data_IF_494051255560
#
_entry.id   IF_494051255560
#
_cell.length_a   1.000
_cell.length_b   1.000
_cell.length_c   1.000
_cell.angle_alpha   90.00
_cell.angle_beta   90.00
_cell.angle_gamma   90.00
#
_symmetry.space_group_name_H-M   'P 1'
#
loop_
_entity.id
_entity.type
_entity.pdbx_description
1 polymer ?
#
# COMPACT_ATOMS: atom_id res chain seq x y z
N UNK A 1 -32.76 -16.06 -18.79
CA UNK A 1 -31.86 -15.15 -19.46
C UNK A 1 -30.70 -15.98 -19.29
N UNK A 2 -30.06 -16.63 -20.90
CA UNK A 2 -28.36 -16.85 -20.94
C UNK A 2 -27.60 -15.72 -20.35
N UNK A 3 -26.82 -16.12 -19.43
CA UNK A 3 -25.64 -15.12 -18.52
C UNK A 3 -24.51 -14.88 -19.64
N UNK A 4 -24.27 -14.03 -20.56
CA UNK A 4 -23.05 -14.37 -21.27
C UNK A 4 -21.52 -13.51 -19.71
N UNK A 5 -21.15 -14.43 -19.99
CA UNK A 5 -19.95 -14.57 -19.53
C UNK A 5 -19.06 -13.38 -19.48
N UNK A 6 -18.56 -13.73 -20.98
CA UNK A 6 -17.71 -12.77 -21.57
C UNK A 6 -17.58 -11.72 -21.62
N UNK A 7 -18.90 -11.32 -21.83
CA UNK A 7 -19.36 -9.66 -21.37
C UNK A 7 -19.26 -9.39 -19.99
N UNK A 8 -19.64 -9.98 -19.12
CA UNK A 8 -19.74 -9.81 -17.62
C UNK A 8 -17.90 -9.64 -17.37
N UNK A 9 -16.85 -10.84 -18.02
CA UNK A 9 -15.56 -10.69 -17.41
C UNK A 9 -15.29 -9.28 -18.47
N UNK A 10 -15.29 -9.26 -19.58
CA UNK A 10 -14.36 -8.21 -20.02
C UNK A 10 -15.00 -6.55 -19.35
N UNK A 11 -15.95 -6.63 -19.44
CA UNK A 11 -16.80 -5.01 -17.83
C UNK A 11 -16.00 -5.34 -17.25
N UNK A 12 -16.17 -6.33 -16.66
CA UNK A 12 -15.26 -6.35 -14.88
C UNK A 12 -13.82 -6.10 -15.04
N UNK A 13 -12.80 -6.72 -15.99
CA UNK A 13 -11.58 -6.51 -15.93
C UNK A 13 -10.96 -5.34 -16.71
N UNK A 14 -11.97 -4.91 -18.04
CA UNK A 14 -11.77 -3.00 -18.04
C UNK A 14 -11.93 -2.32 -17.54
N UNK A 15 -13.12 -2.19 -16.77
CA UNK A 15 -13.43 -1.35 -15.23
C UNK A 15 -12.53 -1.61 -14.25
N UNK A 16 -11.92 -2.55 -14.07
CA UNK A 16 -11.04 -3.15 -13.17
C UNK A 16 -9.69 -2.17 -13.51
N UNK A 17 -9.22 -2.38 -14.36
CA UNK A 17 -8.11 -1.28 -15.19
C UNK A 17 -8.19 -0.35 -15.37
N UNK A 18 -8.95 0.27 -15.61
CA UNK A 18 -9.40 1.79 -15.66
C UNK A 18 -9.41 2.15 -14.25
N UNK A 19 -9.91 1.49 -13.47
CA UNK A 19 -9.83 1.73 -11.92
C UNK A 19 -8.85 1.91 -11.64
N UNK A 20 -7.55 1.01 -11.70
CA UNK A 20 -6.14 0.71 -11.19
C UNK A 20 -5.59 2.03 -11.71
N UNK A 21 -5.88 2.20 -13.27
CA UNK A 21 -5.15 3.61 -13.80
C UNK A 21 -5.48 4.83 -13.40
N UNK A 22 -7.04 5.10 -12.90
CA UNK A 22 -7.46 6.02 -12.81
C UNK A 22 -6.86 6.40 -10.87
N UNK A 23 -6.89 5.57 -10.07
CA UNK A 23 -6.00 5.72 -9.06
C UNK A 23 -4.63 6.30 -8.62
N UNK A 24 -4.09 5.91 -9.92
CA UNK A 24 -2.48 5.95 -10.15
C UNK A 24 -2.88 7.62 -10.55
N UNK A 25 -3.27 7.71 -11.45
CA UNK A 25 -3.53 9.10 -12.37
C UNK A 25 -3.93 9.93 -11.12
N UNK A 26 -5.13 10.23 -10.50
CA UNK A 26 -5.33 11.18 -9.34
C UNK A 26 -3.67 11.08 -7.88
N UNK A 27 -3.51 10.03 -7.94
CA UNK A 27 -2.35 10.12 -7.16
C UNK A 27 -0.89 10.71 -7.60
N UNK A 28 -0.33 10.85 -8.73
CA UNK A 28 0.29 11.40 -9.30
C UNK A 28 -0.08 12.78 -9.37
N UNK A 29 -1.52 13.16 -9.55
CA UNK A 29 -1.75 14.31 -9.35
C UNK A 29 -1.54 15.23 -7.65
N UNK A 30 -1.85 14.36 -7.64
CA UNK A 30 -1.98 14.79 -5.76
C UNK A 30 -0.52 15.03 -5.25
N UNK A 31 0.51 13.70 -5.56
CA UNK A 31 2.06 13.80 -5.39
C UNK A 31 2.40 15.11 -5.81
N UNK A 32 2.39 15.23 -7.44
CA UNK A 32 2.55 16.21 -7.82
C UNK A 32 2.18 17.90 -7.42
N UNK A 33 0.91 18.07 -6.79
CA UNK A 33 0.51 19.20 -6.15
C UNK A 33 1.07 19.31 -4.66
N UNK A 34 1.60 18.06 -4.19
CA UNK A 34 2.27 18.10 -2.60
C UNK A 34 3.73 18.93 -3.19
N UNK A 35 4.55 18.12 -3.93
CA UNK A 35 5.66 18.73 -4.39
C UNK A 35 6.83 18.23 -2.66
N UNK A 36 8.28 18.78 -3.08
CA UNK A 36 8.86 18.39 -2.38
C UNK A 36 8.91 18.40 -0.91
N UNK A 37 7.70 19.16 -0.05
CA UNK A 37 7.56 19.22 1.15
C UNK A 37 7.44 17.99 1.64
N UNK A 38 7.29 17.10 0.79
CA UNK A 38 6.56 15.52 1.32
C UNK A 38 7.79 15.13 2.68
N UNK A 39 8.64 15.03 1.79
CA UNK A 39 10.47 14.59 2.49
C UNK A 39 11.42 15.49 3.21
N UNK A 40 10.84 16.34 3.44
CA UNK A 40 10.77 17.58 4.68
C UNK A 40 10.07 16.94 5.62
N UNK A 41 8.42 16.78 5.76
CA UNK A 41 7.99 16.20 6.95
C UNK A 41 8.10 15.00 6.88
N UNK A 42 8.87 14.11 6.06
CA UNK A 42 9.36 12.82 6.92
C UNK A 42 10.30 12.89 7.72
N UNK A 43 11.80 14.01 7.36
CA UNK A 43 13.08 14.06 8.40
C UNK A 43 12.41 14.97 9.38
N UNK A 44 11.62 15.84 9.58
CA UNK A 44 11.28 16.54 10.41
C UNK A 44 10.42 16.29 11.75
N UNK A 45 9.40 15.33 11.11
CA UNK A 45 8.14 14.67 11.81
C UNK A 45 8.08 13.55 12.29
N UNK A 46 9.37 12.51 11.67
CA UNK A 46 8.97 11.27 12.74
C UNK A 46 10.23 10.89 13.72
N UNK A 47 9.90 12.11 14.41
CA UNK A 47 10.93 12.21 15.62
C UNK A 47 10.59 10.84 16.72
N UNK A 48 9.31 10.30 17.27
CA UNK A 48 8.66 9.28 17.90
C UNK A 48 7.71 8.70 16.56
N UNK A 49 7.05 7.60 17.63
CA UNK A 49 6.21 6.66 16.71
C UNK A 49 4.97 7.22 16.25
N UNK A 50 4.43 7.91 17.20
CA UNK A 50 2.91 8.93 17.33
C UNK A 50 3.11 9.67 15.98
N UNK A 51 4.36 10.51 16.05
CA UNK A 51 4.15 11.18 14.70
C UNK A 51 4.27 10.39 13.47
N UNK A 52 5.08 9.57 13.69
CA UNK A 52 5.30 8.35 12.22
C UNK A 52 4.17 7.99 12.01
N UNK A 53 2.74 7.99 12.75
CA UNK A 53 1.02 7.54 12.36
C UNK A 53 0.70 8.41 11.57
N UNK A 54 0.85 9.88 12.13
CA UNK A 54 0.11 10.90 11.34
C UNK A 54 1.28 11.05 9.78
N UNK A 55 2.20 11.33 9.47
CA UNK A 55 3.34 11.12 8.54
C UNK A 55 2.44 10.14 7.52
N UNK A 56 2.73 8.28 8.31
CA UNK A 56 2.18 7.62 7.21
C UNK A 56 0.85 8.14 6.91
N UNK A 57 -0.16 8.49 7.55
CA UNK A 57 -1.60 8.56 7.46
C UNK A 57 -1.48 9.95 6.53
N UNK A 58 -0.78 10.86 6.49
CA UNK A 58 -0.76 12.17 5.49
C UNK A 58 0.01 11.68 4.41
N UNK A 59 1.23 10.86 4.05
CA UNK A 59 1.46 10.19 3.09
C UNK A 59 1.17 9.26 2.19
N UNK A 60 -0.28 8.57 2.97
CA UNK A 60 -0.50 7.43 2.04
C UNK A 60 -1.85 8.24 1.24
N UNK A 61 -2.55 9.12 2.22
CA UNK A 61 -3.62 9.75 1.61
C UNK A 61 -3.29 10.74 0.25
N UNK A 62 -1.89 11.45 0.15
CA UNK A 62 -1.52 11.80 -0.99
C UNK A 62 -0.89 10.97 -1.62
N UNK A 63 -0.11 10.05 -1.64
CA UNK A 63 0.71 9.11 -2.43
C UNK A 63 -0.20 8.17 -3.33
N UNK A 64 -1.71 7.68 -2.67
CA UNK A 64 -2.47 7.00 -2.75
C UNK A 64 -1.95 5.59 -2.78
N UNK A 65 -0.97 5.41 -2.31
CA UNK A 65 -0.22 4.20 -1.95
C UNK A 65 0.42 3.67 -1.02
N UNK A 66 -0.59 3.10 0.15
CA UNK A 66 0.33 2.39 1.33
C UNK A 66 1.67 1.26 1.08
N UNK A 67 1.30 0.75 -0.34
CA UNK A 67 2.59 0.26 -0.73
C UNK A 67 4.18 0.67 -0.89
N UNK A 68 3.72 1.84 -1.60
CA UNK A 68 4.59 2.92 -1.82
C UNK A 68 5.35 3.45 -0.93
N UNK A 69 4.58 4.01 0.43
CA UNK A 69 4.86 4.37 1.40
C UNK A 69 5.86 3.54 2.37
N UNK A 70 5.19 2.03 2.62
CA UNK A 70 5.83 1.03 3.28
C UNK A 70 7.20 0.63 2.69
N UNK A 71 7.24 0.85 1.19
CA UNK A 71 9.00 0.81 0.66
C UNK A 71 9.62 1.74 0.75
N UNK A 72 9.27 2.92 0.74
CA UNK A 72 9.91 4.32 1.41
C UNK A 72 10.33 4.08 2.54
N UNK A 73 9.49 3.76 3.41
CA UNK A 73 9.69 3.32 4.82
C UNK A 73 10.72 2.44 5.09
N UNK A 74 10.90 1.30 3.63
CA UNK A 74 11.35 -0.12 4.40
C UNK A 74 13.13 0.41 3.98
N UNK A 75 13.45 0.98 2.99
CA UNK A 75 14.05 2.04 2.13
C UNK A 75 14.92 3.08 3.76
N UNK A 76 14.22 3.78 3.86
CA UNK A 76 14.86 4.75 5.19
C UNK A 76 15.09 3.62 6.37
N UNK A 77 14.88 2.92 7.17
CA UNK A 77 15.22 2.18 8.12
C UNK A 77 16.29 1.35 7.65
N UNK A 78 16.79 1.31 6.28
CA UNK A 78 17.85 0.11 5.72
C UNK A 78 18.47 1.16 5.65
N UNK A 79 18.66 2.58 5.12
CA UNK A 79 19.50 3.47 5.13
C UNK A 79 20.27 4.22 6.88
N UNK A 80 19.34 3.59 7.95
CA UNK A 80 19.62 4.05 9.25
C UNK A 80 19.17 5.46 9.31
N UNK A 81 18.19 6.33 8.72
CA UNK A 81 17.58 6.94 8.79
C UNK A 81 16.49 6.84 9.70
N UNK A 82 15.52 6.19 9.95
CA UNK A 82 14.43 5.60 10.84
C UNK A 82 15.02 4.67 11.90
N UNK A 83 14.05 4.14 13.12
CA UNK A 83 14.28 2.90 14.42
C UNK A 83 13.38 2.14 13.67
N UNK A 84 12.81 1.26 14.08
CA UNK A 84 12.57 0.08 13.84
C UNK A 84 11.00 0.73 14.46
N UNK A 85 10.79 1.01 15.52
CA UNK A 85 9.93 1.63 16.40
C UNK A 85 8.69 2.78 15.50
N UNK A 86 9.91 3.34 14.98
CA UNK A 86 8.74 5.25 13.97
C UNK A 86 8.73 4.42 12.72
N UNK A 87 9.25 3.54 11.80
CA UNK A 87 8.50 2.81 10.88
C UNK A 87 7.22 1.77 11.19
N UNK A 88 7.22 1.17 12.31
CA UNK A 88 6.13 0.72 13.01
C UNK A 88 5.00 2.08 12.48
N UNK A 89 4.98 2.95 13.42
CA UNK A 89 4.35 4.12 13.43
C UNK A 89 3.61 4.41 12.37
N UNK A 90 4.96 5.07 11.05
CA UNK A 90 4.52 5.08 9.85
C UNK A 90 3.74 3.92 9.13
N UNK A 91 3.27 2.90 8.90
CA UNK A 91 3.33 1.45 8.15
C UNK A 91 1.42 1.58 9.32
N UNK A 92 1.39 1.91 10.45
CA UNK A 92 0.06 1.53 11.11
C UNK A 92 -0.36 2.93 10.39
N UNK A 93 0.21 4.31 10.71
CA UNK A 93 -0.79 5.55 9.64
C UNK A 93 -0.89 5.26 8.41
N UNK A 94 0.22 4.37 7.51
CA UNK A 94 -0.75 3.60 6.38
C UNK A 94 -1.49 3.58 5.33
N UNK A 95 -1.71 2.35 6.93
CA UNK A 95 -3.14 1.69 6.78
C UNK A 95 -4.33 2.29 6.62
N UNK A 96 -4.20 3.62 7.89
CA UNK A 96 -5.52 4.65 8.26
C UNK A 96 -5.62 5.22 6.73
N UNK A 97 -4.32 5.83 6.66
CA UNK A 97 -4.48 6.56 5.49
C UNK A 97 -4.85 5.82 3.82
N UNK A 98 -5.00 4.76 3.85
CA UNK A 98 -5.65 3.66 2.47
C UNK A 98 -6.82 4.35 2.94
N UNK A 99 -7.77 4.46 3.53
CA UNK A 99 -8.98 4.38 3.83
C UNK A 99 -9.96 5.48 3.18
N UNK A 100 -9.08 6.55 3.23
CA UNK A 100 -9.03 7.85 2.22
C UNK A 100 -9.62 7.39 0.97
N UNK A 101 -9.43 6.65 0.27
CA UNK A 101 -9.52 6.27 -1.05
C UNK A 101 -11.01 5.24 -1.20
N UNK A 102 -11.78 4.92 0.33
CA UNK A 102 -12.87 3.91 0.47
C UNK A 102 -13.78 5.09 0.50
N UNK A 103 -13.46 5.98 1.74
CA UNK A 103 -14.42 7.23 2.14
C UNK A 103 -14.53 8.00 0.53
N UNK A 104 -13.70 8.26 -0.22
CA UNK A 104 -13.85 8.90 -1.58
C UNK A 104 -14.72 8.30 -2.31
N UNK A 105 -14.88 6.99 -2.30
CA UNK A 105 -15.91 6.11 -3.31
C UNK A 105 -17.20 5.99 -2.78
N UNK A 106 -16.87 6.37 -1.45
CA UNK A 106 -18.44 6.76 -0.55
C UNK A 106 -19.26 7.71 -0.52
N UNK A 107 -18.80 8.82 -1.25
CA UNK A 107 -19.59 9.73 -1.30
C UNK A 107 -20.37 10.05 -2.97
N UNK A 108 -20.37 8.57 -3.79
CA UNK A 108 -21.42 8.89 -4.34
C UNK A 108 -20.74 9.82 -5.72
N UNK A 109 -20.07 9.91 -6.37
CA UNK A 109 -19.99 10.64 -7.10
C UNK A 109 -20.16 10.50 -8.67
N UNK A 110 -20.75 9.06 -8.51
CA UNK A 110 -20.75 8.58 -10.06
C UNK A 110 -21.83 9.64 -11.11
N UNK A 111 -22.80 10.25 -11.04
CA UNK A 111 -23.12 11.38 -11.43
C UNK A 111 -22.36 12.31 -12.67
N UNK A 112 -21.22 12.35 -11.50
CA UNK A 112 -20.28 13.26 -12.23
C UNK A 112 -19.42 12.92 -12.65
N UNK A 113 -19.19 11.83 -12.59
CA UNK A 113 -17.32 10.47 -13.50
C UNK A 113 -17.83 11.34 -14.80
N UNK A 114 -18.97 11.35 -15.44
CA UNK A 114 -18.15 11.94 -16.92
C UNK A 114 -18.11 13.40 -17.27
N UNK A 115 -18.67 14.27 -16.77
CA UNK A 115 -18.00 16.03 -16.75
C UNK A 115 -16.56 16.17 -15.51
N UNK A 116 -16.69 15.35 -14.54
CA UNK A 116 -15.30 15.35 -14.03
C UNK A 116 -14.44 14.88 -15.24
N UNK A 117 -13.97 13.77 -15.66
CA UNK A 117 -12.99 13.05 -16.46
C UNK A 117 -13.11 13.98 -18.16
N UNK A 118 -14.35 14.57 -18.30
CA UNK A 118 -14.15 15.67 -19.51
C UNK A 118 -13.06 16.91 -18.80
N UNK A 119 -13.50 17.33 -18.08
CA UNK A 119 -13.00 18.77 -17.43
C UNK A 119 -11.34 18.47 -17.10
N UNK A 120 -11.27 17.23 -16.62
CA UNK A 120 -9.93 16.75 -16.19
C UNK A 120 -9.31 17.00 -17.38
N UNK A 121 -9.86 16.05 -18.73
CA UNK A 121 -9.14 15.89 -19.88
C UNK A 121 -8.30 17.39 -20.41
N UNK A 122 -9.70 18.11 -20.39
CA UNK A 122 -9.56 19.37 -21.04
C UNK A 122 -7.97 20.02 -20.28
N UNK A 123 -8.23 20.07 -18.97
CA UNK A 123 -6.93 20.46 -18.45
C UNK A 123 -5.47 19.91 -18.65
N UNK A 124 -5.67 18.71 -18.84
CA UNK A 124 -3.95 18.19 -18.92
C UNK A 124 -3.78 18.47 -20.45
N UNK A 125 -4.80 18.53 -21.37
CA UNK A 125 -4.46 18.43 -23.28
C UNK A 125 -4.33 20.20 -23.51
N UNK A 126 -4.98 21.16 -22.63
CA UNK A 126 -4.68 22.37 -23.17
C UNK A 126 -4.29 23.05 -22.30
N UNK A 127 -3.61 22.96 -21.30
CA UNK A 127 -3.05 23.73 -20.45
C UNK A 127 -1.57 23.31 -20.01
N UNK A 128 -0.68 24.21 -19.98
CA UNK A 128 0.92 24.00 -19.47
C UNK A 128 1.09 24.93 -18.46
N UNK A 129 0.20 25.19 -17.94
CA UNK A 129 0.44 25.34 -15.96
C UNK A 129 0.25 23.91 -15.12
N UNK A 130 1.35 24.11 -14.31
CA UNK A 130 1.43 23.04 -13.81
C UNK A 130 0.30 22.80 -12.72
N UNK A 131 -0.03 23.95 -11.77
CA UNK A 131 -0.91 23.39 -10.93
C UNK A 131 -2.26 23.16 -11.31
N UNK A 132 -2.49 23.48 -12.72
CA UNK A 132 -3.81 23.69 -13.30
C UNK A 132 -3.63 21.99 -13.90
N UNK A 133 -2.28 21.34 -14.68
CA UNK A 133 -2.18 20.17 -14.99
C UNK A 133 -2.42 19.39 -13.92
N UNK A 134 -2.17 19.66 -12.60
CA UNK A 134 -2.20 18.28 -11.36
C UNK A 134 -3.67 18.13 -11.22
N UNK A 135 -4.59 19.72 -10.97
CA UNK A 135 -5.77 19.66 -10.68
C UNK A 135 -6.90 18.87 -12.04
N UNK A 136 -6.28 18.80 -13.19
CA UNK A 136 -6.71 17.98 -14.29
C UNK A 136 -6.35 16.67 -14.29
N UNK A 137 -5.10 16.14 -13.74
CA UNK A 137 -4.83 14.58 -12.86
C UNK A 137 -5.99 14.06 -11.89
N UNK A 138 -6.00 15.05 -10.96
CA UNK A 138 -7.06 14.36 -9.91
C UNK A 138 -8.36 14.65 -10.30
N UNK A 139 -9.00 15.59 -11.22
CA UNK A 139 -10.27 15.35 -11.86
C UNK A 139 -10.32 14.61 -12.68
N UNK A 140 -9.24 14.08 -13.30
CA UNK A 140 -9.72 12.53 -14.23
C UNK A 140 -9.38 11.48 -13.40
N UNK A 141 -8.42 11.45 -12.26
CA UNK A 141 -8.63 10.41 -11.96
C UNK A 141 -9.77 9.74 -10.85
N UNK A 142 -10.40 10.81 -10.04
CA UNK A 142 -11.42 10.92 -9.48
C UNK A 142 -12.95 10.35 -10.82
N UNK A 143 -13.24 11.07 -11.30
CA UNK A 143 -13.79 10.57 -12.73
C UNK A 143 -14.06 9.67 -13.18
N UNK A 144 -12.58 9.06 -13.34
CA UNK A 144 -12.17 7.35 -13.82
C UNK A 144 -12.42 6.61 -13.24
N UNK A 145 -12.02 7.03 -11.53
CA UNK A 145 -12.81 6.05 -10.53
C UNK A 145 -14.32 5.27 -10.79
N UNK A 146 -15.07 6.95 -10.89
CA UNK A 146 -16.57 6.49 -10.32
C UNK A 146 -17.18 5.88 -11.51
N UNK A 147 -16.56 6.45 -12.80
CA UNK A 147 -17.27 5.66 -14.34
C UNK A 147 -16.34 3.85 -14.21
N UNK A 148 -15.28 3.94 -13.55
CA UNK A 148 -14.98 2.33 -13.13
C UNK A 148 -15.76 1.53 -12.40
N UNK A 149 -16.21 1.93 -11.32
CA UNK A 149 -17.39 1.47 -10.53
C UNK A 149 -18.55 1.04 -11.19
N UNK A 150 -18.96 1.70 -11.59
CA UNK A 150 -20.02 1.88 -12.34
C UNK A 150 -20.16 0.85 -13.18
N UNK A 151 -19.38 0.81 -13.95
CA UNK A 151 -18.98 -0.16 -15.51
C UNK A 151 -19.11 -1.75 -14.83
N UNK A 152 -18.34 -1.97 -13.54
CA UNK A 152 -17.92 -3.01 -12.68
C UNK A 152 -18.85 -3.70 -12.17
N UNK A 153 -19.75 -2.39 -11.35
CA UNK A 153 -21.21 -2.72 -10.65
C UNK A 153 -22.06 -3.22 -12.13
N UNK A 154 -21.91 -2.69 -13.18
CA UNK A 154 -23.17 -3.39 -14.09
C UNK A 154 -22.87 -4.76 -14.60
N UNK A 155 -21.34 -5.00 -14.76
CA UNK A 155 -21.19 -6.01 -14.76
C UNK A 155 -21.39 -7.24 -13.88
N UNK A 156 -21.62 -6.98 -12.42
CA UNK A 156 -21.97 -7.77 -11.83
C UNK A 156 -23.32 -7.93 -11.53
N UNK A 157 -23.64 -7.15 -11.87
CA UNK A 157 -25.72 -7.11 -11.63
C UNK A 157 -26.56 -8.28 -11.55
N UNK A 158 -25.80 -8.95 -12.89
CA UNK A 158 -26.59 -10.10 -13.47
C UNK A 158 -25.79 -11.79 -12.44
N UNK A 159 -25.62 -11.32 -11.56
CA UNK A 159 -24.47 -12.32 -10.68
C UNK A 159 -25.86 -12.62 -9.38
N UNK A 160 -26.42 -11.85 -8.85
CA UNK A 160 -27.59 -11.55 -7.80
C UNK A 160 -28.58 -12.58 -8.01
N UNK A 161 -28.97 -13.13 -9.59
CA UNK A 161 -29.57 -13.82 -10.10
C UNK A 161 -29.36 -14.90 -9.95
N UNK A 162 -28.12 -15.35 -9.88
CA UNK A 162 -27.59 -17.16 -10.21
C UNK A 162 -27.59 -17.41 -8.75
N UNK A 163 -28.41 -18.61 -8.23
CA UNK A 163 -28.56 -19.43 -7.27
C UNK A 163 -27.06 -19.57 -6.59
N UNK A 164 -26.00 -20.21 -7.62
CA UNK A 164 -24.63 -20.40 -7.14
C UNK A 164 -24.15 -19.05 -6.61
N UNK A 165 -24.44 -18.30 -7.29
CA UNK A 165 -23.21 -16.83 -6.31
C UNK A 165 -24.11 -16.60 -4.80
N UNK A 166 -25.36 -16.76 -4.98
CA UNK A 166 -26.04 -16.50 -3.41
C UNK A 166 -25.53 -18.00 -2.85
N UNK A 167 -25.56 -18.84 -2.97
CA UNK A 167 -24.63 -19.61 -1.68
C UNK A 167 -23.51 -19.94 -1.99
N UNK A 168 -22.72 -19.06 -2.66
CA UNK A 168 -21.45 -18.45 -2.47
C UNK A 168 -21.30 -17.50 -1.06
N UNK A 169 -22.47 -16.70 -1.42
CA UNK A 169 -22.27 -15.16 -0.62
C UNK A 169 -22.79 -15.57 0.61
N UNK A 170 -23.78 -16.84 1.02
CA UNK A 170 -24.22 -17.32 2.10
C UNK A 170 -23.27 -17.81 2.69
N UNK A 171 -22.19 -18.67 2.20
CA UNK A 171 -21.08 -19.46 2.76
C UNK A 171 -20.10 -18.44 3.59
N UNK A 172 -19.74 -17.24 2.83
CA UNK A 172 -19.08 -16.31 2.95
C UNK A 172 -19.34 -15.75 4.42
N UNK A 173 -20.56 -15.32 4.25
CA UNK A 173 -21.60 -14.78 5.99
C UNK A 173 -21.45 -15.73 6.78
N UNK A 174 -21.42 -17.46 6.40
CA UNK A 174 -21.00 -18.29 7.61
C UNK A 174 -19.97 -18.66 7.81
N UNK A 175 -18.90 -18.36 7.39
CA UNK A 175 -17.58 -18.26 7.76
C UNK A 175 -16.73 -17.12 7.54
N UNK A 176 -16.61 -16.94 8.95
CA UNK A 176 -15.45 -15.61 8.16
C UNK A 176 -14.03 -15.94 8.18
N UNK A 177 -13.40 -16.84 8.28
CA UNK A 177 -12.05 -17.53 7.89
C UNK A 177 -11.79 -17.36 6.39
N UNK A 178 -12.89 -18.01 5.57
CA UNK A 178 -13.07 -17.94 4.38
C UNK A 178 -12.98 -16.33 3.67
N UNK A 179 -13.63 -16.26 4.23
CA UNK A 179 -14.03 -14.29 4.50
C UNK A 179 -12.35 -13.89 4.03
N UNK A 180 -11.54 -14.25 4.77
CA UNK A 180 -9.99 -13.34 5.36
C UNK A 180 -9.25 -14.29 4.23
N UNK A 181 -9.80 -15.33 4.19
CA UNK A 181 -9.06 -16.01 2.52
C UNK A 181 -9.37 -15.47 1.36
N UNK A 182 -10.15 -15.07 1.22
CA UNK A 182 -11.06 -14.72 0.22
C UNK A 182 -10.63 -12.78 0.18
N UNK A 183 -10.69 -12.46 0.93
CA UNK A 183 -9.70 -11.08 1.07
C UNK A 183 -8.55 -10.79 0.62
N UNK A 184 -7.79 -11.38 0.81
CA UNK A 184 -5.90 -11.65 1.56
C UNK A 184 -6.26 -12.09 -0.18
N UNK A 185 -6.30 -13.30 -0.51
CA UNK A 185 -6.01 -13.43 -1.91
C UNK A 185 -6.43 -12.85 -2.94
N UNK A 186 -7.57 -12.17 -2.85
CA UNK A 186 -8.27 -10.98 -4.20
C UNK A 186 -7.12 -9.96 -4.03
N UNK A 187 -6.64 -9.74 -2.92
CA UNK A 187 -5.52 -7.90 -2.69
C UNK A 187 -4.43 -8.55 -3.47
N UNK A 188 -4.26 -10.00 -3.10
CA UNK A 188 -2.42 -10.31 -3.34
C UNK A 188 -2.50 -10.58 -5.15
N UNK A 189 -3.56 -10.76 -5.43
CA UNK A 189 -4.16 -11.06 -7.07
C UNK A 189 -4.03 -9.48 -7.61
N UNK A 190 -4.82 -8.80 -7.22
CA UNK A 190 -4.78 -7.23 -7.87
C UNK A 190 -3.49 -6.30 -7.44
N UNK A 191 -3.25 -6.42 -6.06
CA UNK A 191 -1.89 -5.71 -5.95
C UNK A 191 -2.40 -4.39 -4.90
N UNK A 192 -3.74 -4.10 -5.46
CA UNK A 192 -4.33 -2.81 -4.93
C UNK A 192 -5.44 -3.22 -3.83
N UNK A 193 -5.47 -2.65 -2.20
CA UNK A 193 -6.07 -2.78 -1.38
C UNK A 193 -7.47 -1.65 -1.40
N UNK A 194 -7.34 -0.90 -2.29
CA UNK A 194 -8.35 0.11 -2.79
C UNK A 194 -9.33 -0.32 -3.83
N UNK A 195 -8.61 -1.46 -4.85
CA UNK A 195 -9.53 -2.13 -6.02
C UNK A 195 -10.09 -3.13 -4.60
N UNK A 196 -10.00 -4.04 -4.29
CA UNK A 196 -10.60 -4.77 -3.14
C UNK A 196 -11.94 -4.30 -2.53
N UNK A 197 -11.12 -2.99 -2.20
CA UNK A 197 -12.42 -2.19 -1.38
C UNK A 197 -13.61 -1.65 -1.86
N UNK A 198 -13.43 -1.37 -3.27
CA UNK A 198 -13.89 -0.56 -4.03
C UNK A 198 -14.84 -2.00 -4.70
N UNK A 199 -14.41 -3.26 -4.74
CA UNK A 199 -15.06 -4.08 -5.06
C UNK A 199 -16.29 -4.31 -4.32
N UNK A 200 -15.81 -4.28 -2.71
CA UNK A 200 -16.32 -4.94 -1.45
C UNK A 200 -17.58 -3.74 -1.72
N UNK A 201 -17.18 -2.59 -1.85
CA UNK A 201 -18.43 -1.31 -1.82
C UNK A 201 -19.62 -1.68 -2.64
N UNK A 202 -19.27 -1.85 -3.90
CA UNK A 202 -20.12 -2.36 -5.22
C UNK A 202 -20.54 -3.60 -4.68
N UNK A 203 -20.56 -4.94 -3.90
CA UNK A 203 -20.84 -6.10 -3.81
C UNK A 203 -22.10 -5.65 -2.92
N UNK A 204 -21.59 -5.20 -1.52
CA UNK A 204 -22.68 -4.54 -0.84
C UNK A 204 -23.86 -3.57 -1.10
N UNK A 205 -23.56 -2.43 -1.66
CA UNK A 205 -24.32 -1.45 -2.62
C UNK A 205 -25.02 -2.23 -3.24
N UNK A 206 -24.71 -3.27 -4.44
CA UNK A 206 -25.70 -4.33 -4.92
C UNK A 206 -26.30 -5.25 -4.59
N UNK A 207 -26.30 -5.41 -2.67
CA UNK A 207 -27.03 -6.23 -2.21
C UNK A 207 -26.60 -7.87 -2.78
N UNK A 208 -25.16 -8.06 -3.09
CA UNK A 208 -24.48 -8.91 -3.49
C UNK A 208 -24.24 -10.07 -2.07
N UNK A 209 -23.70 -8.86 -1.36
CA UNK A 209 -23.03 -9.81 0.31
C UNK A 209 -23.67 -8.95 1.30
N UNK A 210 -23.88 -9.47 2.39
CA UNK A 210 -24.17 -8.88 3.72
C UNK A 210 -23.11 -8.56 4.27
N UNK A 211 -23.49 -7.39 5.19
CA UNK A 211 -22.48 -6.95 6.23
C UNK A 211 -21.05 -8.12 6.68
N UNK A 212 -22.06 -8.94 7.27
CA UNK A 212 -21.09 -10.22 8.17
C UNK A 212 -20.37 -11.05 6.97
N UNK A 213 -20.42 -10.94 6.00
CA UNK A 213 -19.56 -11.94 4.82
C UNK A 213 -18.62 -10.79 4.59
N UNK A 214 -19.17 -9.34 4.19
CA UNK A 214 -17.91 -8.43 3.38
C UNK A 214 -17.15 -7.71 4.03
N UNK A 215 -17.52 -8.06 6.04
CA UNK A 215 -16.44 -7.25 6.89
C UNK A 215 -15.02 -8.57 7.01
N UNK A 216 -15.25 -9.93 7.37
CA UNK A 216 -13.70 -10.56 6.75
C UNK A 216 -12.81 -10.35 5.98
N UNK A 217 -13.83 -10.11 4.54
CA UNK A 217 -13.04 -10.20 3.14
C UNK A 217 -12.26 -8.50 3.44
N UNK A 218 -12.94 -7.50 4.07
CA UNK A 218 -12.20 -6.35 4.63
C UNK A 218 -11.29 -6.64 5.40
N UNK A 219 -11.10 -7.41 6.62
CA UNK A 219 -9.95 -7.90 7.32
C UNK A 219 -9.24 -8.40 6.45
N UNK A 220 -9.05 -9.55 5.32
CA UNK A 220 -8.04 -10.28 4.86
C UNK A 220 -7.45 -9.14 3.76
N UNK A 221 -8.02 -8.16 3.45
CA UNK A 221 -7.50 -7.25 2.53
C UNK A 221 -6.44 -6.81 2.88
N UNK A 222 -6.45 -6.44 4.26
CA UNK A 222 -5.40 -6.09 4.96
C UNK A 222 -4.06 -6.61 5.43
N UNK A 223 -4.35 -8.10 4.95
CA UNK A 223 -3.34 -8.63 4.72
C UNK A 223 -2.43 -8.94 3.54
N UNK A 224 -3.68 -8.90 2.87
CA UNK A 224 -3.23 -9.31 1.28
C UNK A 224 -2.32 -8.10 0.97
N UNK A 225 -2.47 -6.37 1.43
CA UNK A 225 -1.30 -5.47 0.99
C UNK A 225 -0.22 -6.04 1.91
N UNK A 226 0.02 -6.35 2.93
CA UNK A 226 1.04 -6.73 3.20
C UNK A 226 2.68 -7.30 2.33
N UNK A 227 2.13 -8.50 1.33
CA UNK A 227 2.75 -8.80 1.05
C UNK A 227 3.44 -7.49 -0.49
N UNK A 228 3.32 -7.10 -0.44
CA UNK A 228 4.44 -5.84 -1.04
C UNK A 228 5.54 -5.59 -0.26
N UNK A 229 4.70 -4.93 1.20
CA UNK A 229 6.10 -5.31 2.17
C UNK A 229 7.33 -6.31 2.09
N UNK A 230 6.70 -7.51 2.00
CA UNK A 230 7.44 -8.84 2.09
C UNK A 230 8.35 -8.69 0.70
N UNK A 231 8.00 -8.26 -0.28
CA UNK A 231 8.41 -8.64 -1.65
C UNK A 231 9.76 -7.40 -1.73
N UNK A 232 9.49 -6.33 -1.33
CA UNK A 232 10.35 -5.06 -0.68
C UNK A 232 11.35 -5.51 0.07
N UNK A 233 10.84 -6.00 0.64
CA UNK A 233 12.38 -6.77 2.41
C UNK A 233 13.18 -7.56 0.89
N UNK A 234 12.56 -8.49 0.33
CA UNK A 234 13.86 -9.53 -0.19
C UNK A 234 14.71 -8.75 -0.90
N UNK A 235 15.85 -9.89 -0.31
CA UNK A 235 17.51 -9.17 -0.09
C UNK A 235 17.84 -7.79 -0.03
N UNK A 236 16.84 -7.14 0.70
CA UNK A 236 17.12 -6.14 1.63
C UNK A 236 17.76 -6.54 2.80
N UNK A 237 18.30 -5.68 4.07
CA UNK A 237 18.46 -5.78 5.38
C UNK A 237 18.09 -6.33 6.02
N UNK A 238 18.58 -6.96 7.71
CA UNK A 238 17.98 -7.46 8.53
C UNK A 238 16.55 -6.38 8.74
N UNK A 239 16.59 -4.87 9.44
CA UNK A 239 16.19 -4.06 9.78
C UNK A 239 15.17 -4.02 8.52
N UNK A 240 15.07 -3.72 7.31
CA UNK A 240 13.83 -3.74 6.27
C UNK A 240 13.23 -5.02 6.53
N UNK A 241 14.09 -6.07 6.79
CA UNK A 241 13.00 -7.86 6.66
C UNK A 241 11.93 -7.36 8.29
N UNK A 242 12.39 -6.82 9.16
CA UNK A 242 11.80 -6.42 10.60
C UNK A 242 10.48 -5.80 10.52
N UNK A 243 10.85 -4.66 9.67
CA UNK A 243 9.35 -3.65 9.00
C UNK A 243 8.30 -4.48 8.38
N UNK A 244 8.66 -5.75 7.39
CA UNK A 244 7.96 -5.95 6.50
C UNK A 244 7.24 -7.10 7.72
N UNK A 245 7.88 -7.67 8.29
CA UNK A 245 7.34 -8.99 9.57
C UNK A 245 6.54 -7.96 10.71
N UNK A 246 6.58 -6.63 11.00
CA UNK A 246 5.60 -5.92 11.65
C UNK A 246 4.65 -5.81 10.85
N UNK A 247 4.62 -5.25 9.68
CA UNK A 247 3.58 -4.85 8.94
C UNK A 247 2.80 -6.65 8.48
N UNK A 248 2.98 -7.32 8.90
CA UNK A 248 2.01 -8.77 8.59
C UNK A 248 1.82 -8.59 10.33
N UNK A 249 2.60 -9.17 10.85
CA UNK A 249 2.25 -9.44 12.63
C UNK A 249 1.11 -8.01 12.92
N UNK A 250 1.45 -6.82 12.72
CA UNK A 250 0.15 -5.87 12.92
C UNK A 250 -1.52 -6.20 12.25
N UNK A 251 -1.01 -6.57 10.80
CA UNK A 251 -2.64 -7.01 10.63
C UNK A 251 -3.05 -8.41 10.60
N UNK A 252 -2.29 -9.30 10.82
CA UNK A 252 -2.91 -10.97 11.12
C UNK A 252 -3.50 -10.62 12.36
N UNK A 253 -2.95 -9.72 13.84
CA UNK A 253 -3.57 -9.70 14.65
C UNK A 253 -4.43 -8.64 14.61
N UNK A 254 -4.28 -7.68 14.18
CA UNK A 254 -5.52 -6.84 14.12
C UNK A 254 -7.16 -7.69 13.72
N UNK A 255 -6.44 -8.61 12.50
CA UNK A 255 -7.69 -9.50 11.72
C UNK A 255 -8.08 -10.59 12.42
N UNK A 256 -7.16 -11.29 12.94
CA UNK A 256 -7.82 -12.13 13.94
C UNK A 256 -8.59 -11.58 15.03
N UNK A 257 -8.30 -10.69 15.93
CA UNK A 257 -8.84 -9.89 17.08
C UNK A 257 -10.33 -9.77 16.72
N UNK A 258 -10.52 -8.52 15.25
CA UNK A 258 -11.71 -8.69 14.60
C UNK A 258 -12.52 -9.84 14.49
N UNK A 259 -11.85 -10.53 13.63
CA UNK A 259 -12.70 -12.07 13.65
C UNK A 259 -13.63 -11.93 14.91
N UNK A 260 -12.67 -12.78 15.93
CA UNK A 260 -13.43 -13.09 17.37
C UNK A 260 -14.24 -11.98 18.00
N UNK A 261 -14.03 -10.92 17.49
CA UNK A 261 -14.78 -9.94 17.57
C UNK A 261 -15.93 -9.30 16.59
N UNK A 262 -16.34 -10.35 15.46
CA UNK A 262 -16.59 -9.54 14.43
C UNK A 262 -18.43 -9.30 14.73
N UNK A 263 -18.90 -10.28 15.87
CA UNK A 263 -20.23 -9.76 15.71
C UNK A 263 -20.46 -8.91 16.49
N UNK A 264 -19.88 -8.04 17.74
CA UNK A 264 -19.94 -6.58 18.28
C UNK A 264 -19.86 -5.83 16.98
N UNK A 265 -18.71 -5.82 16.14
CA UNK A 265 -18.22 -5.16 15.26
C UNK A 265 -19.10 -4.63 14.12
N UNK A 266 -19.80 -5.87 14.23
CA UNK A 266 -20.62 -5.97 12.41
C UNK A 266 -21.89 -4.95 13.66
N UNK A 267 -22.35 -5.19 14.38
CA UNK A 267 -23.19 -4.36 15.50
C UNK A 267 -22.87 -2.89 15.08
N UNK A 268 -21.48 -2.69 15.77
CA UNK A 268 -21.14 -1.08 16.11
C UNK A 268 -21.07 -0.29 14.02
N UNK A 269 -21.33 -0.90 13.23
CA UNK A 269 -21.11 -0.59 11.69
C UNK A 269 -22.44 -0.06 11.64
N UNK A 270 -23.54 -1.70 11.63
CA UNK A 270 -24.60 -1.13 11.60
C UNK A 270 -25.12 0.30 12.27
N UNK A 271 -24.55 0.07 13.69
CA UNK A 271 -24.75 1.70 14.06
C UNK A 271 -24.60 2.72 13.69
N UNK A 272 -23.66 2.70 13.13
CA UNK A 272 -23.17 3.96 12.21
C UNK A 272 -23.86 3.84 10.88
N UNK A 273 -24.29 2.87 10.55
CA UNK A 273 -25.26 3.00 9.29
C UNK A 273 -26.45 3.51 9.73
N UNK A 274 -27.21 3.17 10.25
CA UNK A 274 -28.53 3.03 11.08
C UNK A 274 -28.51 4.67 11.78
N UNK A 275 -27.66 5.23 12.49
CA UNK A 275 -27.36 6.60 13.15
C UNK A 275 -27.22 8.03 12.13
N UNK A 276 -26.19 7.45 11.37
CA UNK A 276 -25.41 8.42 10.41
C UNK A 276 -26.34 8.50 8.90
N UNK A 277 -27.38 7.62 8.97
CA UNK A 277 -27.96 7.34 7.10
C UNK A 277 -27.34 7.34 6.41
N UNK A 278 -25.85 6.09 6.88
CA UNK A 278 -24.98 6.51 5.56
C UNK A 278 -25.52 4.85 4.20
N UNK A 279 -25.15 5.47 3.26
CA UNK A 279 -25.34 5.20 1.41
C UNK A 279 -24.55 3.64 2.22
N UNK A 280 -24.74 2.43 1.19
CA UNK A 280 -23.75 1.54 1.87
C UNK A 280 -22.72 1.65 1.54
N UNK A 281 -21.94 2.03 0.12
CA UNK A 281 -20.88 2.12 -0.33
C UNK A 281 -19.75 2.91 1.22
N UNK A 282 -20.34 3.73 1.83
CA UNK A 282 -20.03 4.54 2.95
C UNK A 282 -19.76 3.86 4.25
N UNK A 283 -20.87 3.23 4.30
CA UNK A 283 -21.11 2.07 5.86
C UNK A 283 -19.76 0.85 5.29
N UNK A 284 -19.04 0.31 3.97
CA UNK A 284 -18.25 -0.42 4.26
C UNK A 284 -16.90 0.63 4.35
N UNK A 285 -16.60 1.92 3.94
CA UNK A 285 -15.85 3.21 4.12
C UNK A 285 -15.82 3.15 5.40
N UNK A 286 -16.82 3.78 6.04
CA UNK A 286 -16.52 3.19 7.67
C UNK A 286 -16.48 1.83 8.24
N UNK A 287 -16.66 1.06 7.93
CA UNK A 287 -16.06 -0.44 8.06
C UNK A 287 -14.67 -0.56 8.19
N UNK A 288 -14.16 0.65 7.06
CA UNK A 288 -12.40 -0.14 6.62
C UNK A 288 -11.85 1.28 7.71
N UNK A 289 -12.78 2.41 8.02
CA UNK A 289 -11.88 3.48 8.95
C UNK A 289 -11.75 3.04 10.35
N UNK A 290 -13.16 2.03 10.45
CA UNK A 290 -13.10 2.14 11.99
C UNK A 290 -12.30 0.91 12.34
N UNK A 291 -11.77 -0.31 11.58
CA UNK A 291 -10.86 -1.48 11.69
C UNK A 291 -9.69 -0.63 11.32
N UNK A 292 -9.07 -0.45 10.47
CA UNK A 292 -7.72 0.49 10.82
C UNK A 292 -7.31 1.01 11.51
N UNK A 293 -8.53 2.47 12.14
CA UNK A 293 -8.26 2.89 13.25
C UNK A 293 -8.24 2.49 15.06
N UNK A 294 -9.36 1.34 14.93
CA UNK A 294 -9.27 1.22 16.00
C UNK A 294 -8.07 -0.21 16.21
N UNK A 295 -7.90 -0.89 15.56
CA UNK A 295 -6.29 -1.89 15.03
C UNK A 295 -5.18 -0.84 15.53
N UNK A 296 -4.93 0.04 14.97
CA UNK A 296 -4.07 1.12 15.42
C UNK A 296 -3.95 1.43 16.63
N UNK A 297 -4.90 2.20 17.36
CA UNK A 297 -5.39 2.78 18.63
C UNK A 297 -4.69 1.37 19.78
N UNK A 298 -5.21 -0.04 19.72
CA UNK A 298 -4.96 -1.04 20.46
C UNK A 298 -3.98 -1.47 20.28
N UNK A 299 -2.83 -1.33 18.79
CA UNK A 299 -1.95 -2.47 19.04
C UNK A 299 -0.66 -0.84 19.12
N UNK A 300 -0.63 0.66 18.90
CA UNK A 300 0.31 1.42 19.28
C UNK A 300 0.73 1.49 20.91
N UNK A 301 0.15 1.20 22.08
CA UNK A 301 0.89 1.18 22.73
C UNK A 301 2.27 0.06 22.78
N UNK A 302 1.66 -1.18 22.15
CA UNK A 302 2.31 -2.18 22.02
C UNK A 302 3.54 -2.23 21.03
N UNK A 303 3.46 -0.84 20.15
CA UNK A 303 4.96 -1.36 19.46
C UNK A 303 5.94 -1.37 19.88
N UNK A 304 6.53 -1.35 21.58
CA UNK A 304 7.72 -1.88 21.41
C UNK A 304 7.81 -3.57 21.89
N UNK A 305 6.84 -3.55 22.37
CA UNK A 305 6.45 -5.34 22.37
C UNK A 305 6.44 -5.85 20.81
N UNK A 306 5.56 -5.48 19.69
CA UNK A 306 5.56 -5.46 18.28
C UNK A 306 7.39 -5.90 17.82
N UNK A 307 8.02 -4.47 17.90
CA UNK A 307 9.50 -4.54 17.66
C UNK A 307 9.94 -5.28 18.04
N UNK A 308 10.16 -5.74 19.26
CA UNK A 308 10.71 -7.10 20.45
C UNK A 308 10.33 -8.38 19.38
N UNK A 309 9.07 -8.70 19.26
CA UNK A 309 8.83 -9.68 18.30
C UNK A 309 9.23 -9.93 17.34
N UNK A 310 9.68 -8.98 16.28
CA UNK A 310 9.79 -9.65 15.03
C UNK A 310 11.67 -9.38 15.07
N UNK A 311 12.15 -8.66 16.16
CA UNK A 311 13.40 -8.87 16.80
C UNK A 311 14.11 -10.57 16.30
N UNK A 312 13.37 -11.13 17.71
CA UNK A 312 13.18 -12.54 17.81
C UNK A 312 13.13 -13.66 16.66
N UNK A 313 11.70 -13.22 15.83
CA UNK A 313 11.96 -14.09 14.44
C UNK A 313 12.71 -14.02 13.31
N UNK A 314 13.07 -12.76 13.37
CA UNK A 314 14.02 -12.31 12.46
C UNK A 314 15.21 -11.46 12.99
N UNK A 315 16.30 -12.96 13.42
CA UNK A 315 17.51 -12.51 14.45
C UNK A 315 18.46 -11.68 13.18
N UNK A 316 19.57 -11.56 13.80
CA UNK A 316 20.77 -11.16 13.44
C UNK A 316 21.00 -9.30 13.35
N UNK A 317 22.07 -9.21 13.23
CA UNK A 317 22.62 -7.68 13.02
C UNK A 317 22.60 -6.98 11.55
N UNK A 318 22.18 -6.21 10.75
CA UNK A 318 23.33 -5.20 9.48
C UNK A 318 24.50 -4.98 9.99
N UNK A 319 25.50 -5.55 9.41
CA UNK A 319 26.56 -4.56 8.86
C UNK A 319 26.04 -3.23 8.71
N UNK A 320 25.98 -2.29 9.46
CA UNK A 320 26.20 -1.16 9.31
C UNK A 320 27.86 -0.78 9.14
N UNK A 321 27.36 -0.28 7.98
CA UNK A 321 28.62 0.27 6.92
C UNK A 321 29.14 1.46 7.69
N UNK A 322 29.48 1.96 8.81
CA UNK A 322 29.70 2.98 9.35
C UNK A 322 30.84 4.00 8.50
N UNK A 323 30.37 4.48 8.25
CA UNK A 323 31.15 5.82 7.31
C UNK A 323 32.15 6.16 8.23
N UNK A 324 33.49 5.74 8.42
CA UNK A 324 34.35 6.49 9.51
C UNK A 324 34.89 7.42 8.26
N UNK A 325 35.32 9.00 8.34
CA UNK A 325 36.36 9.34 7.21
C UNK A 325 37.99 9.46 7.56
N UNK A 326 38.35 9.42 6.27
CA UNK A 326 39.22 8.44 6.27
C UNK A 326 40.65 9.56 6.33
N UNK A 327 40.20 10.81 6.08
CA UNK A 327 41.18 11.96 5.64
C UNK A 327 40.85 13.39 6.56
N UNK A 328 39.72 12.99 7.04
CA UNK A 328 39.05 14.17 8.43
C UNK A 328 39.90 14.30 9.72
N UNK A 329 40.99 15.35 9.74
CA UNK A 329 41.15 14.81 11.17
C UNK A 329 41.63 16.56 11.72
N UNK A 330 41.06 16.84 12.33
CA UNK A 330 40.69 18.30 13.46
C UNK A 330 41.73 18.86 13.65
N UNK A 331 42.82 17.83 14.13
CA UNK A 331 44.34 18.46 14.89
C UNK A 331 45.01 19.66 12.91
N UNK A 332 44.79 18.99 12.12
CA UNK A 332 44.79 19.99 11.11
C UNK A 332 44.26 21.35 10.85
N UNK A 333 43.24 21.51 11.04
CA UNK A 333 41.96 22.57 11.05
C UNK A 333 42.83 23.76 11.28
N UNK A 334 43.31 23.54 12.86
CA UNK A 334 43.94 24.88 13.43
C UNK A 334 45.44 24.94 12.91
N UNK A 335 46.36 24.15 12.17
CA UNK A 335 47.83 24.05 12.68
C UNK A 335 48.38 24.41 10.80
N UNK A 336 47.61 23.45 9.89
CA UNK A 336 47.38 23.66 9.01
C UNK A 336 46.60 23.65 7.95
N UNK A 337 46.23 24.90 8.01
CA UNK A 337 44.94 24.87 7.10
C UNK A 337 44.81 24.19 5.58
N UNK A 338 45.55 24.81 4.90
CA UNK A 338 46.09 24.22 3.62
C UNK A 338 46.34 22.70 3.36
N UNK A 339 46.92 22.05 4.33
CA UNK A 339 46.52 20.47 4.27
C UNK A 339 45.47 19.56 4.60
N UNK A 340 44.42 20.58 5.44
CA UNK A 340 43.11 20.42 5.88
C UNK A 340 42.57 20.53 4.81
N UNK A 341 42.52 21.34 4.14
CA UNK A 341 41.96 21.76 2.78
C UNK A 341 42.05 20.42 1.70
N UNK A 342 43.04 20.17 1.30
CA UNK A 342 43.48 19.23 0.35
C UNK A 342 43.14 17.64 1.37
N UNK A 343 42.95 17.33 2.72
CA UNK A 343 42.10 15.92 2.72
C UNK A 343 40.62 16.26 2.88
N UNK A 344 40.26 17.32 2.79
CA UNK A 344 38.85 17.60 2.89
C UNK A 344 38.57 17.25 1.40
N UNK A 345 39.25 17.82 0.53
CA UNK A 345 38.79 17.62 -1.04
C UNK A 345 39.43 16.03 -1.58
N UNK A 346 39.85 14.84 -0.85
CA UNK A 346 39.94 13.75 -0.94
C UNK A 346 39.18 12.97 -0.25
N UNK A 347 38.43 13.37 1.20
CA UNK A 347 37.53 12.56 1.59
C UNK A 347 36.28 13.54 0.43
N UNK A 348 35.92 14.32 0.18
CA UNK A 348 35.10 14.43 -1.11
C UNK A 348 35.04 13.31 -2.03
N UNK A 349 35.97 13.24 -2.46
CA UNK A 349 35.85 11.98 -3.59
C UNK A 349 36.19 10.67 -2.91
N UNK A 350 36.47 10.12 -1.91
CA UNK A 350 35.90 9.48 -1.17
C UNK A 350 34.59 8.75 -0.83
N UNK A 351 33.85 10.18 -0.72
CA UNK A 351 31.99 9.90 -0.19
C UNK A 351 31.87 10.03 -1.77
N UNK A 352 32.29 10.43 -2.80
CA UNK A 352 31.92 10.31 -4.29
C UNK A 352 31.74 8.64 -4.54
N UNK A 353 33.21 8.44 -4.11
CA UNK A 353 33.34 6.60 -4.66
C UNK A 353 32.42 5.63 -3.93
N UNK A 354 31.77 6.45 -2.68
CA UNK A 354 30.86 5.54 -1.81
C UNK A 354 29.58 5.86 -2.51
N UNK A 355 28.76 6.95 -3.22
CA UNK A 355 27.63 6.86 -3.73
C UNK A 355 27.60 6.46 -5.02
N UNK A 356 29.00 6.66 -6.05
CA UNK A 356 29.15 5.72 -7.20
C UNK A 356 28.46 4.05 -6.62
N UNK A 357 29.72 3.82 -6.04
CA UNK A 357 29.12 2.06 -5.59
C UNK A 357 27.82 2.09 -4.88
N UNK A 358 27.03 2.67 -4.06
CA UNK A 358 25.58 2.95 -3.74
C UNK A 358 24.82 2.82 -4.91
N UNK A 359 24.91 3.58 -5.79
CA UNK A 359 23.97 4.12 -7.22
C UNK A 359 24.51 2.45 -8.24
N UNK A 360 25.25 1.85 -8.48
CA UNK A 360 25.84 0.79 -9.11
C UNK A 360 25.03 -0.22 -8.28
N UNK A 361 25.14 -0.36 -6.93
CA UNK A 361 24.17 -1.84 -6.17
C UNK A 361 22.74 -1.25 -6.25
N UNK A 362 22.48 -0.14 -6.48
CA UNK A 362 20.74 -0.13 -6.73
C UNK A 362 20.55 -0.05 -8.28
N UNK A 363 21.38 0.14 -8.61
CA UNK A 363 21.07 -0.19 -10.43
C UNK A 363 21.22 -1.95 -10.61
N UNK A 364 21.73 -2.66 -9.62
CA UNK A 364 21.42 -4.19 -9.82
C UNK A 364 20.40 -4.71 -9.01
N UNK A 365 19.99 -4.09 -8.57
CA UNK A 365 18.79 -4.34 -7.45
C UNK A 365 17.85 -4.18 -8.35
N UNK A 366 17.69 -3.15 -9.30
CA UNK A 366 16.79 -2.48 -9.66
C UNK A 366 16.54 -3.74 -11.17
N UNK A 367 17.36 -3.81 -11.23
CA UNK A 367 17.73 -4.65 -12.57
C UNK A 367 17.52 -5.96 -12.11
N UNK A 368 17.95 -6.40 -11.38
CA UNK A 368 17.23 -8.01 -10.67
C UNK A 368 16.03 -7.60 -11.11
N UNK A 369 15.62 -6.76 -10.06
CA UNK A 369 14.31 -6.41 -10.15
C UNK A 369 13.66 -6.81 -11.03
N UNK A 370 13.79 -5.88 -11.80
CA UNK A 370 13.17 -5.95 -13.50
C UNK A 370 13.41 -7.30 -14.02
N UNK A 371 14.40 -7.73 -13.50
CA UNK A 371 14.17 -9.00 -14.29
C UNK A 371 13.71 -10.05 -13.84
N UNK A 372 13.37 -10.00 -12.64
CA UNK A 372 12.45 -10.92 -12.06
C UNK A 372 11.08 -10.97 -12.34
N UNK A 373 11.33 -9.85 -12.68
CA UNK A 373 9.70 -9.21 -12.82
C UNK A 373 9.63 -10.01 -14.38
N UNK A 374 10.28 -9.70 -15.30
CA UNK A 374 9.82 -10.15 -16.43
C UNK A 374 10.15 -11.95 -16.01
N UNK A 375 10.81 -12.11 -15.68
CA UNK A 375 10.54 -13.47 -15.36
C UNK A 375 9.58 -14.00 -15.07
N UNK A 376 9.09 -13.42 -14.01
CA UNK A 376 7.85 -14.10 -13.87
C UNK A 376 6.40 -13.67 -13.86
N UNK A 377 6.46 -12.70 -14.90
CA UNK A 377 5.91 -12.54 -15.75
C UNK A 377 5.66 -13.67 -17.02
N UNK A 378 6.77 -13.56 -17.30
CA UNK A 378 6.76 -15.29 -18.63
C UNK A 378 6.23 -16.35 -18.20
N UNK A 379 6.76 -16.17 -17.10
CA UNK A 379 6.52 -17.63 -16.42
C UNK A 379 5.45 -17.64 -16.78
N UNK A 380 4.84 -17.03 -16.14
CA UNK A 380 3.33 -17.26 -15.73
C UNK A 380 2.29 -17.20 -17.25
N UNK A 381 3.21 -16.42 -18.10
CA UNK A 381 2.78 -16.56 -19.82
C UNK A 381 2.69 -17.39 -19.89
N UNK A 382 3.52 -18.32 -20.29
CA UNK A 382 4.05 -19.69 -20.47
C UNK A 382 3.41 -20.45 -19.85
N UNK A 383 2.76 -21.08 -19.19
CA UNK A 383 2.85 -21.97 -18.18
C UNK A 383 3.60 -23.00 -18.00
N UNK A 384 4.68 -22.65 -17.98
CA UNK A 384 6.00 -23.69 -17.69
C UNK A 384 6.59 -23.32 -16.15
N UNK A 385 6.51 -24.99 -15.58
CA UNK A 385 7.01 -24.96 -14.05
C UNK A 385 8.62 -24.75 -13.86
N UNK A 386 8.84 -24.28 -13.03
CA UNK A 386 10.25 -23.83 -13.10
C UNK A 386 11.05 -25.21 -12.69
N UNK A 387 11.43 -25.53 -13.66
CA UNK A 387 12.90 -26.35 -12.67
C UNK A 387 13.40 -26.49 -12.03
N UNK A 388 13.91 -26.88 -10.85
CA UNK A 388 14.42 -26.94 -9.50
C UNK A 388 16.18 -26.88 -10.19
N UNK A 389 16.44 -25.72 -10.12
CA UNK A 389 17.61 -25.37 -10.30
C UNK A 389 18.79 -26.01 -8.51
N UNK A 390 19.17 -27.00 -9.75
CA UNK A 390 20.57 -27.93 -8.37
C UNK A 390 21.70 -26.94 -8.18
N UNK A 391 21.62 -26.84 -7.19
CA UNK A 391 22.62 -26.01 -6.49
C UNK A 391 24.11 -26.99 -6.43
N UNK A 392 25.15 -26.31 -7.14
CA UNK A 392 26.29 -27.11 -7.33
C UNK A 392 27.00 -27.23 -6.57
N UNK A 393 27.18 -28.35 -5.93
CA UNK A 393 28.07 -29.01 -4.81
C UNK A 393 29.31 -28.47 -4.73
N UNK A 394 29.79 -27.61 -3.96
CA UNK A 394 30.89 -27.05 -3.59
C UNK A 394 31.84 -28.12 -2.83
N UNK A 395 32.70 -29.20 -3.31
CA UNK A 395 33.59 -29.72 -2.99
C UNK A 395 35.03 -29.05 -3.00
N UNK A 396 35.57 -29.21 -1.95
CA UNK A 396 36.65 -28.86 -1.41
C UNK A 396 37.24 -27.64 -1.74
#
# INVERSE_FOLDING_TARGET
MSINWQEILFHFLGGLGLFLYSIKTMGDGLQQAAGDRLRFYIDKYTSNPFFGVLVGIGMTALIQSSSGVTVITVGLVSAGLLTLRQAIGIVMGANIGTTVTSFLIGFKLGNYALPMLFIGAVCLFFTKNRTVNNIGRILFGVGGIFFALNLMSGAMAPLKDLQVFKDYMIELSKNPVLGVFVGTGLTLLIQASSATIGILQNLYAGNLIDLQGALPVLFGDNIGTTITAIIASLGANIAAKRVAGAHVAFNVIGTVVCVIFLVPFTVLIHWFEATLNLAPEMTIAFAHGTFNITNTIVQFPFIGALAYFVTKIIPGEDEVVKYEPLYLDEHFIKQAPSIALGNAKKELLHLGNYAAKAFDLXXXXXXXXXXXXXXXXXXXXXGIKPKKQLTPSMSN
#
